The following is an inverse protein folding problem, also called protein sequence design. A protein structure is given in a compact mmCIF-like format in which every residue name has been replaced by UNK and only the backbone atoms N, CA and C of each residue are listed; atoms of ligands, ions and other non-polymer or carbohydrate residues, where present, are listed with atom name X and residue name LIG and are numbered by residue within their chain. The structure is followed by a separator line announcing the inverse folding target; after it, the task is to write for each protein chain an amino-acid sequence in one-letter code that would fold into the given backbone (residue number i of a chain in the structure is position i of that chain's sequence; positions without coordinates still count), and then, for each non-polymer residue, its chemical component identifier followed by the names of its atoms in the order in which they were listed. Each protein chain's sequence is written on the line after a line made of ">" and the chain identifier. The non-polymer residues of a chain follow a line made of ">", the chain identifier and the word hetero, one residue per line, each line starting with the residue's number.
data_IF_975632764623
#
_entry.id   IF_975632764623
#
_cell.length_a   1.000
_cell.length_b   1.000
_cell.length_c   1.000
_cell.angle_alpha   90.00
_cell.angle_beta   90.00
_cell.angle_gamma   90.00
#
_symmetry.space_group_name_H-M   'P 1'
#
loop_
_entity.id
_entity.type
_entity.pdbx_description
1 polymer ?
#
# COMPACT_ATOMS: atom_id res chain seq x y z
N UNK A 1 66.91 -21.97 -25.70
CA UNK A 1 67.64 -21.59 -24.48
C UNK A 1 67.35 -20.72 -23.87
N UNK A 2 66.45 -20.90 -22.68
CA UNK A 2 66.78 -19.89 -21.61
C UNK A 2 65.18 -18.92 -21.36
N UNK A 3 64.48 -18.86 -20.62
CA UNK A 3 64.72 -18.75 -19.03
C UNK A 3 63.26 -18.83 -18.24
N UNK A 4 62.35 -19.59 -17.80
CA UNK A 4 62.17 -20.07 -16.12
C UNK A 4 62.08 -18.63 -15.52
N UNK A 5 61.18 -18.55 -15.16
CA UNK A 5 60.40 -17.62 -13.62
C UNK A 5 60.32 -16.44 -13.67
N UNK A 6 59.01 -16.04 -13.07
CA UNK A 6 58.42 -15.59 -11.90
C UNK A 6 56.82 -15.57 -11.30
N UNK A 7 56.59 -15.41 -9.92
CA UNK A 7 55.21 -15.92 -10.07
C UNK A 7 54.64 -14.20 -8.77
N UNK A 8 53.59 -14.15 -8.91
CA UNK A 8 52.94 -13.44 -7.93
C UNK A 8 53.20 -11.60 -8.15
N UNK A 9 51.78 -11.27 -8.48
CA UNK A 9 51.27 -10.06 -7.85
C UNK A 9 49.45 -9.90 -8.14
N UNK A 10 48.54 -10.48 -7.22
CA UNK A 10 47.53 -9.54 -7.49
C UNK A 10 47.35 -8.61 -7.18
N UNK A 11 46.28 -7.56 -7.94
CA UNK A 11 45.92 -6.29 -7.70
C UNK A 11 44.33 -6.45 -8.09
N UNK A 12 43.31 -6.96 -6.87
CA UNK A 12 41.92 -7.00 -7.09
C UNK A 12 41.70 -5.51 -6.94
N UNK A 13 41.46 -4.63 -7.95
CA UNK A 13 41.06 -2.97 -7.72
C UNK A 13 39.02 -3.13 -7.08
N UNK A 14 39.28 -3.28 -5.83
CA UNK A 14 37.54 -3.68 -5.55
C UNK A 14 37.19 -1.99 -5.49
N UNK A 15 35.81 -1.53 -5.07
CA UNK A 15 35.43 -0.49 -4.67
C UNK A 15 35.52 0.95 -5.80
N UNK A 16 34.25 1.19 -6.25
CA UNK A 16 33.30 2.39 -6.71
C UNK A 16 31.80 1.22 -6.11
N UNK A 17 31.66 0.99 -5.12
CA UNK A 17 30.17 0.72 -4.62
C UNK A 17 29.55 2.45 -3.87
N UNK A 18 28.25 1.96 -4.66
CA UNK A 18 27.32 3.40 -3.90
C UNK A 18 27.70 4.15 -2.97
N UNK A 19 27.08 5.49 -3.76
CA UNK A 19 26.47 6.03 -3.03
C UNK A 19 25.97 7.20 -3.98
N UNK A 20 25.38 6.86 -4.87
CA UNK A 20 24.14 7.59 -5.68
C UNK A 20 22.82 7.18 -5.95
N UNK A 21 22.49 6.88 -4.43
CA UNK A 21 20.59 6.69 -4.56
C UNK A 21 20.74 8.09 -3.72
N UNK A 22 20.90 9.06 -3.64
CA UNK A 22 20.18 10.11 -3.04
C UNK A 22 18.45 10.68 -2.92
N UNK A 23 17.98 9.44 -2.47
CA UNK A 23 16.39 9.78 -2.15
C UNK A 23 16.62 10.24 -1.11
N UNK A 24 16.24 11.45 -0.65
CA UNK A 24 15.37 11.97 0.08
C UNK A 24 14.35 11.28 0.59
N UNK A 25 13.95 10.91 1.52
CA UNK A 25 12.84 10.14 2.04
C UNK A 25 11.68 11.14 1.98
N UNK A 26 10.60 11.37 1.15
CA UNK A 26 9.65 11.69 1.26
C UNK A 26 8.80 10.70 1.85
N UNK A 27 8.78 11.60 3.14
CA UNK A 27 7.56 10.65 4.25
C UNK A 27 6.29 10.15 3.38
N UNK A 28 5.95 10.92 2.68
CA UNK A 28 4.40 10.50 1.54
C UNK A 28 4.35 8.97 0.76
N UNK A 29 5.62 8.68 0.97
CA UNK A 29 6.24 7.58 -0.17
C UNK A 29 6.00 5.96 0.70
N UNK A 30 5.40 4.99 0.37
CA UNK A 30 5.42 3.98 0.99
C UNK A 30 7.10 3.56 1.20
N UNK A 31 7.19 3.08 2.18
CA UNK A 31 8.18 2.28 2.00
C UNK A 31 8.09 0.81 2.76
N UNK A 32 9.28 0.42 2.50
CA UNK A 32 8.87 -1.41 3.47
C UNK A 32 8.17 -1.43 4.61
N UNK A 33 7.34 -2.73 4.70
CA UNK A 33 7.29 -3.00 6.24
C UNK A 33 7.55 -4.24 6.22
N UNK A 34 7.23 -5.43 7.41
CA UNK A 34 7.11 -6.44 7.97
C UNK A 34 5.72 -7.10 7.74
N UNK A 35 4.52 -6.12 7.71
CA UNK A 35 3.64 -6.06 7.46
C UNK A 35 2.66 -6.60 6.77
N UNK A 36 2.00 -8.00 6.73
CA UNK A 36 1.53 -8.47 5.43
C UNK A 36 -0.39 -7.74 5.34
N UNK A 37 -0.56 -7.75 4.23
CA UNK A 37 -1.39 -7.25 3.82
C UNK A 37 -2.01 -8.27 2.51
N UNK A 38 -3.78 -8.18 2.75
CA UNK A 38 -4.38 -8.68 1.71
C UNK A 38 -5.62 -8.44 1.45
N UNK A 39 -6.13 -8.45 -0.09
CA UNK A 39 -6.74 -7.96 -0.56
C UNK A 39 -7.45 -9.13 -1.48
N UNK A 40 -9.07 -9.88 -1.27
CA UNK A 40 -9.29 -10.00 -2.12
C UNK A 40 -10.40 -9.37 -2.72
N UNK A 41 -10.03 -9.21 -4.62
CA UNK A 41 -11.16 -8.53 -5.09
C UNK A 41 -12.01 -9.96 -5.81
N UNK A 42 -13.44 -9.71 -5.81
CA UNK A 42 -14.17 -10.18 -6.31
C UNK A 42 -15.53 -9.58 -6.98
N UNK A 43 -16.61 -10.18 -7.95
CA UNK A 43 -17.88 -9.54 -8.28
C UNK A 43 -17.22 -8.19 -9.13
N UNK A 44 -16.28 -8.28 -9.43
CA UNK A 44 -15.71 -6.65 -10.59
C UNK A 44 -16.74 -6.83 -11.59
N UNK A 45 -17.58 -5.66 -12.04
CA UNK A 45 -18.32 -5.47 -12.82
C UNK A 45 -18.00 -5.60 -14.61
N UNK A 46 -15.82 -5.26 -14.37
CA UNK A 46 -15.17 -5.77 -15.70
C UNK A 46 -14.84 -7.31 -15.54
N UNK A 47 -14.02 -7.62 -16.43
CA UNK A 47 -13.09 -8.65 -16.60
C UNK A 47 -12.00 -8.31 -16.22
N UNK A 48 -10.71 -8.96 -15.29
CA UNK A 48 -9.28 -9.17 -15.27
C UNK A 48 -9.13 -8.24 -14.02
N UNK A 49 -10.15 -7.92 -13.33
CA UNK A 49 -9.87 -7.19 -11.78
C UNK A 49 -9.53 -8.22 -10.91
N UNK A 50 -10.81 -9.24 -10.84
CA UNK A 50 -11.11 -10.43 -9.64
C UNK A 50 -9.61 -11.07 -9.60
N UNK A 51 -9.80 -11.28 -8.02
CA UNK A 51 -8.29 -12.29 -7.79
C UNK A 51 -7.91 -12.10 -6.60
N UNK A 52 -6.87 -12.25 -5.96
CA UNK A 52 -6.08 -11.86 -4.81
C UNK A 52 -5.07 -10.99 -4.61
N UNK A 53 -4.37 -9.88 -4.21
CA UNK A 53 -3.93 -9.08 -4.31
C UNK A 53 -2.96 -9.14 -3.26
N UNK A 54 -1.82 -9.06 -2.82
CA UNK A 54 -1.30 -8.94 -1.66
C UNK A 54 -0.16 -10.33 -1.61
N UNK A 55 0.88 -10.75 -1.29
CA UNK A 55 1.36 -11.96 -1.33
C UNK A 55 2.23 -12.50 -0.28
N UNK A 56 2.41 -11.15 0.72
CA UNK A 56 3.66 -10.86 1.99
C UNK A 56 3.55 -9.16 2.24
N UNK A 57 4.61 -9.01 2.87
CA UNK A 57 4.20 -7.49 3.13
C UNK A 57 3.73 -6.01 2.02
N UNK A 58 3.50 -5.78 2.71
CA UNK A 58 2.89 -4.20 1.88
C UNK A 58 3.80 -3.16 2.22
N UNK A 59 4.37 -2.31 1.20
CA UNK A 59 5.16 -0.91 1.48
C UNK A 59 4.05 0.20 2.35
N UNK A 60 4.04 0.64 3.16
CA UNK A 60 3.18 2.09 4.22
C UNK A 60 3.86 2.94 4.25
N UNK A 61 3.35 4.16 4.34
CA UNK A 61 3.53 5.38 4.98
C UNK A 61 2.79 5.48 6.40
N UNK A 62 4.06 6.26 7.21
CA UNK A 62 3.16 6.51 8.60
C UNK A 62 1.95 6.71 8.34
N UNK A 63 1.15 7.19 9.23
CA UNK A 63 -0.39 7.19 9.48
C UNK A 63 0.28 8.35 10.31
N UNK A 64 -0.52 9.68 9.25
CA UNK A 64 -0.80 10.91 9.51
C UNK A 64 -1.78 11.69 9.99
N UNK A 65 -2.18 12.24 10.60
CA UNK A 65 -3.42 13.24 11.20
C UNK A 65 -3.69 14.63 10.28
N UNK A 66 -4.55 14.48 9.55
CA UNK A 66 -5.14 15.77 8.64
C UNK A 66 -6.16 16.65 9.38
N UNK A 67 -6.01 17.47 9.59
CA UNK A 67 -6.88 18.41 9.65
C UNK A 67 -7.61 19.58 9.24
N UNK A 68 -8.21 18.91 8.24
CA UNK A 68 -8.43 20.62 6.62
C UNK A 68 -9.00 21.63 7.07
N UNK A 69 -8.72 22.62 6.76
CA UNK A 69 -9.45 23.47 6.99
C UNK A 69 -10.97 23.24 5.89
N UNK A 70 -11.90 23.60 6.44
CA UNK A 70 -13.43 23.74 5.68
C UNK A 70 -14.38 22.51 6.34
N UNK A 71 -15.38 22.18 5.60
CA UNK A 71 -16.26 21.27 5.75
C UNK A 71 -15.88 19.39 6.16
N UNK A 72 -14.37 19.22 5.49
CA UNK A 72 -14.23 18.02 5.91
C UNK A 72 -13.56 17.62 6.97
N UNK A 73 -14.09 16.52 7.72
CA UNK A 73 -13.50 16.25 8.91
C UNK A 73 -11.93 16.02 9.31
N UNK A 74 -11.64 16.41 10.53
CA UNK A 74 -10.43 15.74 10.61
C UNK A 74 -10.14 14.05 10.41
N UNK A 75 -8.99 13.28 9.54
CA UNK A 75 -8.39 12.46 9.25
C UNK A 75 -7.58 11.60 9.67
N UNK A 76 -7.42 10.25 10.11
CA UNK A 76 -5.66 9.72 10.18
C UNK A 76 -5.87 9.34 8.54
N UNK A 77 -4.42 9.21 8.18
CA UNK A 77 -4.47 8.69 6.10
C UNK A 77 -2.92 8.00 6.46
N UNK A 78 -2.93 6.76 5.61
CA UNK A 78 -1.82 6.75 5.29
C UNK A 78 -1.94 5.86 3.74
N UNK A 79 -1.08 5.48 3.34
CA UNK A 79 -1.01 4.79 2.10
C UNK A 79 -0.38 3.46 2.09
N UNK A 80 -0.47 2.60 0.98
CA UNK A 80 0.10 1.36 0.85
C UNK A 80 0.52 0.75 -0.53
N UNK A 81 1.07 0.21 -0.95
CA UNK A 81 1.15 -0.32 -2.11
C UNK A 81 1.97 -1.71 -1.86
N UNK A 82 2.39 -1.85 -3.18
CA UNK A 82 3.12 -3.27 -3.03
C UNK A 82 2.05 -4.73 -3.39
N UNK A 83 0.89 -4.37 -3.16
CA UNK A 83 0.38 -5.41 -3.25
C UNK A 83 -0.31 -5.94 -4.95
N UNK A 84 0.61 -6.84 -5.32
CA UNK A 84 0.85 -7.60 -6.41
C UNK A 84 -0.15 -8.52 -6.28
N UNK A 85 -0.17 -9.26 -7.80
CA UNK A 85 -1.57 -10.22 -7.92
C UNK A 85 -1.25 -11.59 -7.88
N UNK A 86 -1.72 -12.31 -6.73
CA UNK A 86 -1.53 -13.62 -6.84
C UNK A 86 -1.48 -14.10 -8.11
N UNK A 87 -0.74 -14.96 -8.87
CA UNK A 87 -1.10 -16.33 -10.20
C UNK A 87 -1.36 -15.36 -11.10
N UNK A 88 -1.04 -13.82 -11.45
CA UNK A 88 -1.54 -13.32 -12.52
C UNK A 88 0.03 -11.85 -12.48
N UNK A 89 -1.02 -11.19 -13.33
CA UNK A 89 -0.31 -9.94 -13.68
C UNK A 89 -1.13 -8.80 -12.79
N UNK A 90 -0.89 -7.46 -12.06
CA UNK A 90 -1.23 -6.94 -11.62
C UNK A 90 -1.09 -6.06 -10.09
N UNK A 91 -0.88 -5.12 -9.89
CA UNK A 91 -0.97 -4.52 -8.98
C UNK A 91 -1.89 -3.74 -7.89
N UNK A 92 -2.38 -3.71 -6.65
CA UNK A 92 -3.26 -2.76 -6.15
C UNK A 92 -2.29 -1.90 -5.10
N UNK A 93 -2.78 -0.42 -4.80
CA UNK A 93 -2.50 0.46 -3.83
C UNK A 93 -3.79 1.47 -3.73
N UNK A 94 -3.43 1.97 -2.50
CA UNK A 94 -4.35 2.92 -2.34
C UNK A 94 -3.93 3.82 -0.92
N UNK A 95 -4.80 4.71 -0.45
CA UNK A 95 -4.87 5.84 0.00
C UNK A 95 -5.90 5.38 1.04
N UNK A 96 -5.66 5.03 2.31
CA UNK A 96 -6.81 5.21 3.33
C UNK A 96 -6.91 6.30 4.53
N UNK A 97 -7.92 7.23 4.31
CA UNK A 97 -8.17 7.84 5.46
C UNK A 97 -9.72 7.68 6.14
N UNK A 98 -9.24 7.26 7.22
CA UNK A 98 -10.10 6.94 8.53
C UNK A 98 -10.71 7.96 9.64
N UNK A 99 -11.71 8.52 10.37
CA UNK A 99 -11.70 8.94 11.82
C UNK A 99 -11.05 8.52 12.74
N UNK A 100 -10.66 10.22 13.62
CA UNK A 100 -9.98 9.73 14.61
C UNK A 100 -10.45 9.64 15.60
N UNK A 101 -10.56 8.42 16.74
CA UNK A 101 -11.13 7.85 17.90
C UNK A 101 -12.08 7.08 17.50
N UNK A 102 -12.55 6.88 16.01
CA UNK A 102 -13.84 6.01 15.40
C UNK A 102 -13.49 4.73 14.49
N UNK A 103 -14.13 3.75 14.79
CA UNK A 103 -13.80 2.77 13.83
C UNK A 103 -14.53 2.57 12.53
N UNK A 104 -14.20 3.04 11.87
CA UNK A 104 -14.83 4.16 10.38
C UNK A 104 -13.92 4.32 9.76
N UNK A 105 -13.66 3.58 8.85
CA UNK A 105 -13.55 4.32 7.24
C UNK A 105 -13.94 5.10 6.79
N UNK A 106 -13.56 6.86 6.40
CA UNK A 106 -14.09 7.78 5.93
C UNK A 106 -14.14 7.81 4.58
N UNK A 107 -12.71 7.47 4.03
CA UNK A 107 -13.03 7.64 2.66
C UNK A 107 -11.41 6.57 2.61
N UNK A 108 -11.16 5.95 1.37
CA UNK A 108 -10.50 4.74 0.75
C UNK A 108 -10.77 5.35 -1.15
N UNK A 109 -8.85 5.34 -1.55
CA UNK A 109 -9.17 5.54 -3.08
C UNK A 109 -8.25 3.74 -3.00
N UNK A 110 -8.90 3.79 -3.77
CA UNK A 110 -7.99 1.72 -3.91
C UNK A 110 -7.63 1.80 -5.96
N UNK A 111 -6.54 1.88 -6.18
CA UNK A 111 -5.96 1.49 -7.49
C UNK A 111 -5.96 -0.01 -7.50
N UNK A 112 -6.34 -0.17 -8.55
CA UNK A 112 -6.49 -1.91 -9.24
C UNK A 112 -6.05 -1.85 -10.55
N UNK A 113 -5.18 -2.45 -11.13
CA UNK A 113 -4.25 -2.63 -12.51
C UNK A 113 -4.40 -1.15 -13.31
N UNK A 114 -4.30 0.13 -12.63
CA UNK A 114 -4.61 1.38 -13.33
C UNK A 114 -5.56 1.84 -13.41
N UNK A 115 -6.70 1.55 -12.59
CA UNK A 115 -7.95 1.87 -12.27
C UNK A 115 -8.17 2.38 -10.76
N UNK A 116 -8.69 3.53 -11.03
CA UNK A 116 -9.18 4.00 -8.97
C UNK A 116 -10.57 3.95 -9.04
N UNK A 117 -10.82 3.41 -7.56
CA UNK A 117 -12.16 3.19 -7.11
C UNK A 117 -12.18 3.80 -6.08
N UNK A 118 -13.02 4.38 -5.63
CA UNK A 118 -13.55 5.00 -4.20
C UNK A 118 -14.75 4.04 -3.46
N UNK A 119 -14.72 4.27 -2.21
CA UNK A 119 -15.96 3.92 -0.93
C UNK A 119 -17.11 4.96 -0.99
N UNK A 120 -17.36 4.93 -2.69
CA UNK A 120 -18.57 6.58 -2.48
C UNK A 120 -19.62 6.17 -1.57
N UNK A 121 -19.87 5.21 -0.41
CA UNK A 121 -20.51 4.71 0.09
C UNK A 121 -20.37 4.45 1.46
N UNK A 122 -20.51 5.12 2.64
CA UNK A 122 -20.63 4.66 4.05
C UNK A 122 -21.03 3.45 4.58
N UNK A 123 -20.00 2.79 4.79
CA UNK A 123 -20.58 1.23 5.25
C UNK A 123 -20.03 0.39 6.60
N UNK A 124 -20.56 -0.26 7.05
CA UNK A 124 -20.20 -1.10 8.44
C UNK A 124 -19.01 -2.06 7.80
N UNK A 125 -19.26 -2.50 6.48
CA UNK A 125 -18.27 -3.90 5.57
C UNK A 125 -16.79 -2.74 5.92
N UNK A 126 -16.42 -1.94 7.02
CA UNK A 126 -14.59 -1.75 6.30
C UNK A 126 -14.68 -1.46 7.89
N UNK A 127 -13.81 -2.24 8.92
CA UNK A 127 -13.13 -1.82 10.23
C UNK A 127 -12.12 -1.11 10.45
N UNK A 128 -11.94 0.21 11.36
CA UNK A 128 -10.40 0.35 11.49
C UNK A 128 -10.06 -0.51 12.77
N UNK A 129 -9.08 -1.38 12.96
CA UNK A 129 -9.09 -1.95 14.01
C UNK A 129 -7.54 -1.56 14.70
N UNK A 130 -7.10 -0.63 15.09
CA UNK A 130 -6.33 0.57 16.02
C UNK A 130 -5.28 -0.44 17.07
N UNK A 131 -5.93 -1.63 17.38
CA UNK A 131 -4.99 -2.40 18.91
C UNK A 131 -4.35 -3.60 18.14
N UNK A 132 -5.07 -4.01 15.88
CA UNK A 132 -4.25 -4.82 15.94
C UNK A 132 -3.73 -4.23 14.36
N UNK A 133 -3.06 -2.73 14.61
CA UNK A 133 -2.89 -1.87 13.50
C UNK A 133 -3.06 -2.05 11.96
N UNK A 134 -4.74 -2.44 11.69
CA UNK A 134 -4.96 -2.58 10.56
C UNK A 134 -6.76 -2.20 9.99
N UNK A 135 -6.90 -2.39 8.96
CA UNK A 135 -8.35 -1.81 8.40
C UNK A 135 -8.77 -2.96 7.76
N UNK A 136 -9.77 -3.42 8.12
CA UNK A 136 -10.67 -5.32 8.00
C UNK A 136 -11.64 -4.72 6.81
N UNK A 137 -11.50 -5.08 5.89
CA UNK A 137 -12.56 -4.78 4.46
C UNK A 137 -13.37 -6.30 4.41
N UNK A 138 -15.04 -6.26 4.98
CA UNK A 138 -15.56 -7.40 4.41
C UNK A 138 -16.81 -7.10 3.25
N UNK A 139 -16.17 -7.22 2.21
CA UNK A 139 -16.74 -7.38 0.64
C UNK A 139 -17.84 -6.01 0.66
N UNK A 140 -16.49 -5.22 1.04
CA UNK A 140 -16.82 -3.43 0.64
C UNK A 140 -17.11 -3.11 -0.64
N UNK A 141 -17.90 -2.90 -0.58
CA UNK A 141 -18.13 -1.93 -2.41
C UNK A 141 -17.60 -0.80 -3.02
N UNK A 142 -16.53 -0.94 -3.96
CA UNK A 142 -15.69 0.25 -4.47
C UNK A 142 -16.72 0.41 -5.87
N UNK A 143 -16.84 1.76 -6.23
CA UNK A 143 -16.84 2.40 -7.42
C UNK A 143 -15.74 3.65 -8.17
N UNK A 144 -15.77 2.65 -9.46
CA UNK A 144 -14.91 3.96 -10.12
C UNK A 144 -14.84 4.73 -10.23
N UNK A 145 -13.83 5.65 -9.70
CA UNK A 145 -14.15 7.31 -9.86
C UNK A 145 -13.90 8.12 -10.85
N UNK A 146 -13.74 7.27 -12.56
CA UNK A 146 -13.77 7.98 -13.38
C UNK A 146 -15.44 8.04 -13.97
N UNK A 147 -16.42 7.93 -13.07
CA UNK A 147 -17.93 7.87 -13.64
C UNK A 147 -18.02 6.79 -14.39
N UNK A 148 -17.41 5.83 -15.17
CA UNK A 148 -18.02 4.34 -15.58
C UNK A 148 -19.18 3.62 -15.17
N UNK A 149 -19.70 3.84 -13.65
CA UNK A 149 -19.97 3.23 -13.01
C UNK A 149 -19.92 1.95 -13.33
N UNK A 150 -18.62 1.56 -12.78
CA UNK A 150 -17.83 0.14 -12.56
C UNK A 150 -17.75 -0.04 -11.53
N UNK A 151 -17.63 -1.19 -10.95
CA UNK A 151 -17.84 -1.64 -9.18
C UNK A 151 -16.92 -2.57 -9.28
N UNK A 152 -16.77 -2.75 -8.06
CA UNK A 152 -15.88 -4.12 -7.48
C UNK A 152 -16.67 -4.42 -5.83
N UNK A 153 -16.00 -5.24 -5.38
CA UNK A 153 -16.14 -6.10 -4.02
C UNK A 153 -14.87 -6.62 -3.57
N UNK A 154 -14.25 -6.04 -2.15
CA UNK A 154 -12.88 -6.10 -1.45
C UNK A 154 -13.34 -6.83 -0.13
N UNK A 155 -12.67 -7.78 0.30
CA UNK A 155 -12.64 -8.43 1.45
C UNK A 155 -10.72 -8.82 1.76
N UNK A 156 -11.11 -8.11 3.09
CA UNK A 156 -9.18 -8.49 3.40
C UNK A 156 -8.70 -7.52 4.55
N UNK A 157 -7.47 -7.32 4.32
CA UNK A 157 -6.72 -6.13 5.48
C UNK A 157 -5.72 -5.63 4.96
N UNK A 158 -5.60 -4.39 5.17
CA UNK A 158 -4.40 -3.56 4.99
C UNK A 158 -3.70 -3.36 6.40
N UNK A 159 -2.58 -3.48 6.34
CA UNK A 159 -1.99 -3.46 7.75
C UNK A 159 -1.77 -1.42 7.32
N UNK A 160 -1.12 -1.10 8.78
CA UNK A 160 -0.91 0.41 9.09
C UNK A 160 0.56 -0.23 10.12
N UNK A 161 1.28 1.05 9.82
CA UNK A 161 2.70 1.38 10.97
C UNK A 161 1.76 1.13 12.41
N UNK A 162 2.75 0.47 13.93
CA UNK A 162 1.74 0.81 14.90
C UNK A 162 2.38 2.59 15.32
N UNK A 163 3.63 3.14 15.22
CA UNK A 163 3.89 4.56 16.02
C UNK A 163 2.60 5.03 14.93
N UNK A 164 1.61 6.36 15.84
CA UNK A 164 0.59 6.99 15.00
C UNK A 164 0.00 7.75 16.30
N UNK A 165 -0.29 9.35 15.58
CA UNK A 165 -0.62 10.35 16.08
C UNK A 165 -1.58 9.59 16.73
N UNK A 166 -1.68 10.47 18.32
CA UNK A 166 -3.33 10.13 19.12
C UNK A 166 -4.66 10.16 18.78
N UNK A 167 -5.01 9.26 18.52
CA UNK A 167 -6.65 8.72 18.23
C UNK A 167 -6.78 8.20 17.09
N UNK A 168 -5.28 8.19 16.35
CA UNK A 168 -5.25 7.48 15.06
C UNK A 168 -4.35 6.19 15.92
#
# INVERSE_FOLDING_TARGET
>A
MNTLLKTFAVTFAAAAALTACGGGGNDDDPSPSDRIGVLTITDASVSGLDGVYGNGSLNLTDVEKNNPVGSNPEVCAFKFDGANRVLGEGTAFGDVRYLPNADTVYLMFLNVNGREFSNKQDGTDTQVQRDRDRIQFNRKTFTATDNSGVTLRVSGLVPMRGSRPSGC
#
